data_IF_635124620105
#
_entry.id   IF_635124620105
#
_cell.length_a   1.000
_cell.length_b   1.000
_cell.length_c   1.000
_cell.angle_alpha   90.00
_cell.angle_beta   90.00
_cell.angle_gamma   90.00
#
_symmetry.space_group_name_H-M   'P 1'
#
loop_
_entity.id
_entity.type
_entity.pdbx_description
1 polymer ?
#
# COMPACT_ATOMS: atom_id res chain seq x y z
N UNK A 1 -3.66 -5.26 12.25
CA UNK A 1 -2.33 -4.56 11.80
C UNK A 1 -3.23 -3.86 10.24
N UNK A 2 -2.75 -2.72 9.94
CA UNK A 2 -2.94 -2.17 8.76
C UNK A 2 -1.67 -2.76 7.38
N UNK A 3 -2.58 -2.60 6.36
CA UNK A 3 -1.61 -3.24 5.54
C UNK A 3 -2.17 -2.23 4.28
N UNK A 4 -0.67 -1.09 3.80
CA UNK A 4 -1.28 -0.66 2.46
C UNK A 4 -0.48 -1.56 1.33
N UNK A 5 -0.89 -1.04 -0.22
CA UNK A 5 -0.27 -1.69 -1.17
C UNK A 5 -0.25 -0.39 -2.08
N UNK A 6 0.63 -0.68 -3.00
CA UNK A 6 0.61 0.54 -4.05
C UNK A 6 1.09 -0.16 -5.18
N UNK A 7 1.77 0.30 -6.59
CA UNK A 7 1.86 0.13 -8.03
C UNK A 7 3.59 -0.42 -7.82
N UNK A 8 4.24 0.36 -6.59
CA UNK A 8 5.70 0.26 -7.08
C UNK A 8 6.58 1.08 -6.41
N UNK A 9 7.70 0.74 -5.59
CA UNK A 9 9.08 1.22 -5.23
C UNK A 9 8.82 2.30 -5.98
N UNK A 10 9.21 3.64 -5.42
CA UNK A 10 9.60 5.07 -6.75
C UNK A 10 8.94 5.35 -7.48
N UNK A 11 7.79 4.95 -7.36
CA UNK A 11 6.77 5.52 -8.45
C UNK A 11 6.06 6.72 -7.79
N UNK A 12 5.47 7.64 -9.02
CA UNK A 12 5.78 9.49 -7.82
C UNK A 12 4.32 9.03 -7.08
N UNK A 13 3.13 8.67 -7.13
CA UNK A 13 2.32 8.93 -5.98
C UNK A 13 2.38 8.29 -4.79
N UNK A 14 3.37 6.49 -5.06
CA UNK A 14 3.78 6.14 -4.09
C UNK A 14 4.83 6.46 -3.26
N UNK A 15 5.77 7.37 -3.86
CA UNK A 15 6.97 8.05 -3.04
C UNK A 15 6.65 9.23 -2.38
N UNK A 16 5.59 10.35 -3.61
CA UNK A 16 5.19 11.48 -2.39
C UNK A 16 4.25 11.83 -1.85
N UNK A 17 3.29 10.61 -1.90
CA UNK A 17 2.32 10.82 -0.81
C UNK A 17 1.96 9.95 -0.36
N UNK A 18 1.46 8.54 -0.45
CA UNK A 18 1.05 7.23 0.13
C UNK A 18 2.38 6.96 1.02
N UNK A 19 3.20 6.15 0.71
CA UNK A 19 4.29 5.72 1.63
C UNK A 19 4.28 7.58 2.80
N UNK A 20 4.77 8.51 2.69
CA UNK A 20 5.39 9.34 3.58
C UNK A 20 4.10 9.62 4.46
N UNK A 21 2.98 9.28 3.81
CA UNK A 21 1.54 9.90 5.15
C UNK A 21 1.71 8.71 5.80
N UNK A 22 1.48 7.56 5.40
CA UNK A 22 1.77 6.64 6.44
C UNK A 22 2.76 6.36 7.30
N UNK A 23 3.88 6.84 6.90
CA UNK A 23 5.38 7.07 7.78
C UNK A 23 4.84 8.15 9.00
N UNK A 24 4.36 9.77 8.53
CA UNK A 24 3.79 10.13 9.07
C UNK A 24 3.07 10.13 10.51
N UNK A 25 2.15 9.32 10.10
CA UNK A 25 0.76 8.97 10.50
C UNK A 25 1.17 7.55 11.74
N UNK A 26 2.02 7.07 11.85
CA UNK A 26 2.40 5.71 11.66
C UNK A 26 1.92 6.04 13.57
N UNK A 27 2.29 6.45 14.08
CA UNK A 27 2.62 6.84 15.95
C UNK A 27 1.04 6.59 16.39
N UNK A 28 0.06 7.86 15.52
CA UNK A 28 -1.02 8.34 15.66
C UNK A 28 -1.97 6.70 15.10
N UNK A 29 -2.18 6.13 14.31
CA UNK A 29 -2.72 4.72 14.22
C UNK A 29 -2.24 3.72 14.81
N UNK A 30 -1.02 3.32 15.51
CA UNK A 30 -1.03 2.86 16.40
C UNK A 30 -1.25 2.70 17.92
N UNK A 31 -1.19 4.41 18.45
CA UNK A 31 -1.84 4.43 19.56
C UNK A 31 -3.92 4.14 19.29
N UNK A 32 -4.12 3.70 18.27
CA UNK A 32 -5.59 3.60 18.14
C UNK A 32 -5.43 1.93 18.48
N UNK A 33 -4.54 1.18 18.72
CA UNK A 33 -4.82 0.09 18.87
C UNK A 33 -4.17 -1.38 17.80
N UNK A 34 -3.21 -0.39 16.52
CA UNK A 34 -2.63 -1.37 15.45
C UNK A 34 -1.38 -1.86 15.64
N UNK A 35 -1.28 -2.99 15.47
CA UNK A 35 0.06 -3.66 16.67
C UNK A 35 1.48 -3.26 15.05
N UNK A 36 0.88 -3.02 13.85
CA UNK A 36 2.03 -2.70 13.05
C UNK A 36 1.18 -2.06 11.81
N UNK A 37 1.74 -1.36 10.89
CA UNK A 37 1.55 -1.30 9.32
C UNK A 37 2.88 -1.28 8.68
N UNK A 38 2.21 -2.55 7.59
CA UNK A 38 2.97 -2.85 6.50
C UNK A 38 2.60 -2.15 4.85
N UNK A 39 3.90 -1.74 3.97
CA UNK A 39 3.32 -1.53 2.67
C UNK A 39 4.12 -2.60 1.85
N UNK A 40 2.97 -3.01 1.21
CA UNK A 40 2.70 -4.14 -0.07
C UNK A 40 3.48 -3.68 -1.26
N UNK A 41 4.09 -4.06 -1.85
CA UNK A 41 4.48 -4.13 -3.32
C UNK A 41 5.32 -4.87 -4.25
N UNK A 42 4.67 -5.30 -5.19
CA UNK A 42 5.25 -6.18 -6.63
C UNK A 42 7.03 -5.88 -6.85
N UNK A 43 7.38 -5.45 -5.51
CA UNK A 43 9.17 -5.49 -6.02
C UNK A 43 9.68 -6.47 -5.04
N UNK A 44 11.17 -6.29 -5.59
CA UNK A 44 11.56 -7.45 -4.73
C UNK A 44 12.75 -6.68 -3.46
N UNK A 45 12.85 -7.48 -2.39
CA UNK A 45 13.79 -6.80 -1.35
C UNK A 45 14.80 -5.72 -1.42
N UNK A 46 15.61 -6.29 -2.56
CA UNK A 46 16.61 -5.04 -2.47
C UNK A 46 16.02 -3.42 -2.95
N UNK A 47 15.04 -3.53 -3.66
CA UNK A 47 14.39 -2.50 -3.98
C UNK A 47 13.59 -1.74 -3.18
N UNK A 48 12.97 -2.73 -2.33
CA UNK A 48 12.28 -2.39 -1.01
C UNK A 48 12.76 -1.63 0.20
N UNK A 49 14.22 -2.33 0.12
CA UNK A 49 14.89 -1.98 1.30
C UNK A 49 15.39 -0.59 1.03
N UNK A 50 16.02 -0.74 -0.72
CA UNK A 50 16.81 0.89 -1.22
C UNK A 50 15.65 1.78 -1.06
N UNK A 51 14.25 1.65 -1.37
CA UNK A 51 12.87 2.87 -1.40
C UNK A 51 13.15 3.37 0.20
N UNK A 52 13.18 2.24 0.95
CA UNK A 52 12.82 2.85 2.03
C UNK A 52 13.76 3.47 2.96
N UNK A 53 14.78 3.26 2.53
CA UNK A 53 16.35 3.96 3.05
C UNK A 53 16.08 5.32 2.04
N UNK A 54 15.92 5.91 0.74
CA UNK A 54 15.72 6.74 0.21
C UNK A 54 14.44 7.77 0.61
N UNK A 55 13.62 7.42 1.14
CA UNK A 55 12.31 8.06 2.24
C UNK A 55 12.11 8.11 2.88
N UNK A 56 13.57 7.44 3.73
CA UNK A 56 13.75 7.89 5.34
C UNK A 56 13.01 6.82 6.14
N UNK A 57 12.26 5.82 5.83
CA UNK A 57 11.48 5.08 6.44
C UNK A 57 11.92 4.79 7.68
N UNK A 58 11.23 5.14 8.64
CA UNK A 58 11.97 4.02 10.13
C UNK A 58 10.76 3.21 10.98
N UNK A 59 9.53 3.16 10.64
CA UNK A 59 8.66 2.51 10.94
C UNK A 59 7.53 2.00 10.16
N UNK A 60 7.10 2.12 8.99
CA UNK A 60 6.57 1.24 8.52
C UNK A 60 7.20 -0.25 7.93
N UNK A 61 6.94 -1.19 7.84
CA UNK A 61 7.24 -2.20 7.58
C UNK A 61 7.45 -2.62 6.12
N UNK A 62 8.37 -2.63 5.47
CA UNK A 62 8.22 -3.03 3.85
C UNK A 62 8.14 -4.58 3.53
N UNK A 63 7.45 -5.06 2.90
CA UNK A 63 6.91 -6.69 2.74
C UNK A 63 6.87 -6.59 0.93
N UNK A 64 8.29 -7.28 0.34
CA UNK A 64 8.78 -7.26 -0.85
C UNK A 64 7.60 -8.63 -1.13
N UNK A 65 6.62 -8.15 -1.80
CA UNK A 65 5.96 -9.21 -2.70
C UNK A 65 6.43 -9.54 -4.29
N UNK A 66 7.67 -9.97 -4.31
CA UNK A 66 8.49 -9.91 -6.11
C UNK A 66 7.58 -10.86 -6.73
N UNK A 67 7.27 -11.92 -6.40
CA UNK A 67 6.54 -13.00 -7.49
C UNK A 67 5.18 -12.26 -7.58
N UNK A 68 4.80 -11.71 -6.87
CA UNK A 68 3.51 -10.75 -6.90
C UNK A 68 2.12 -12.04 -6.32
N UNK A 69 2.43 -12.53 -5.74
CA UNK A 69 1.70 -14.01 -4.86
C UNK A 69 0.69 -13.30 -4.29
N UNK A 70 1.46 -12.75 -2.60
CA UNK A 70 0.34 -12.29 -2.27
C UNK A 70 -0.80 -11.35 -2.62
N UNK A 71 -0.21 -10.25 -3.16
CA UNK A 71 -1.29 -9.71 -3.99
C UNK A 71 -2.31 -10.18 -4.98
N UNK A 72 -1.97 -11.12 -5.40
CA UNK A 72 -2.60 -11.93 -6.57
C UNK A 72 -3.77 -13.04 -5.67
N UNK A 73 -3.20 -13.06 -4.17
CA UNK A 73 -4.09 -13.85 -3.52
C UNK A 73 -5.41 -12.47 -3.12
N UNK A 74 -4.97 -11.41 -2.69
CA UNK A 74 -5.87 -10.51 -2.52
C UNK A 74 -6.58 -9.84 -3.72
N UNK A 75 -6.49 -10.57 -4.39
CA UNK A 75 -7.17 -10.31 -5.93
C UNK A 75 -6.44 -8.96 -6.41
N UNK A 76 -5.65 -8.70 -6.08
CA UNK A 76 -5.12 -7.09 -6.40
C UNK A 76 -3.91 -7.17 -7.72
N UNK A 77 -3.71 -8.19 -8.11
CA UNK A 77 -2.77 -7.88 -9.05
C UNK A 77 -2.87 -7.81 -10.81
N UNK A 78 -2.36 -6.40 -11.23
CA UNK A 78 -2.65 -5.90 -12.31
C UNK A 78 -1.74 -6.08 -13.38
N UNK A 79 -1.72 -5.94 -14.22
CA UNK A 79 -0.88 -5.40 -15.57
C UNK A 79 -0.71 -4.48 -15.93
N UNK A 80 0.60 -3.66 -15.48
CA UNK A 80 1.23 -2.41 -15.44
C UNK A 80 2.01 -2.31 -16.98
N UNK A 81 2.11 -2.69 -17.98
CA UNK A 81 2.94 -2.85 -19.50
C UNK A 81 3.05 -2.02 -19.62
N UNK A 82 1.72 -1.18 -19.69
CA UNK A 82 2.09 0.36 -20.86
C UNK A 82 3.15 1.12 -20.12
N UNK A 83 3.37 1.11 -18.68
CA UNK A 83 4.35 1.97 -18.25
C UNK A 83 5.64 1.06 -18.07
N UNK A 84 6.02 -0.26 -18.74
CA UNK A 84 6.94 -1.00 -18.94
C UNK A 84 6.86 -1.55 -17.47
N UNK A 85 6.07 -1.79 -16.41
CA UNK A 85 6.35 -1.85 -15.23
C UNK A 85 5.60 -3.92 -15.22
N UNK A 86 5.25 -4.30 -15.96
CA UNK A 86 4.87 -5.24 -15.75
C UNK A 86 3.41 -6.32 -14.62
N UNK A 87 3.81 -6.79 -14.18
CA UNK A 87 2.71 -7.35 -12.87
C UNK A 87 2.56 -6.04 -11.83
N UNK A 88 1.58 -5.59 -10.93
CA UNK A 88 1.65 -4.89 -10.11
C UNK A 88 0.69 -4.75 -9.32
N UNK A 89 0.77 -4.22 -7.98
CA UNK A 89 -0.42 -4.28 -7.14
C UNK A 89 -1.51 -2.96 -7.67
N UNK A 90 -2.62 -3.43 -7.85
CA UNK A 90 -3.37 -2.09 -7.33
C UNK A 90 -3.70 -1.47 -5.81
N UNK A 91 -3.78 -0.45 -6.30
CA UNK A 91 -3.63 0.61 -4.75
C UNK A 91 -4.55 0.09 -3.84
N UNK A 92 -4.45 -0.20 -2.59
CA UNK A 92 -5.57 -0.36 -1.79
C UNK A 92 -4.99 -0.11 -0.31
N UNK A 93 -5.80 -0.28 0.86
CA UNK A 93 -5.03 -0.38 2.05
C UNK A 93 -6.40 -1.39 3.00
N UNK A 94 -5.72 -2.18 4.02
CA UNK A 94 -7.21 -2.91 4.64
C UNK A 94 -6.99 -2.71 6.40
N UNK A 95 -7.51 -3.12 7.44
CA UNK A 95 -7.33 -3.55 8.71
C UNK A 95 -7.65 -4.85 8.68
N UNK A 96 -6.82 -5.93 9.10
CA UNK A 96 -6.75 -7.30 9.01
C UNK A 96 -6.34 -7.28 10.27
N UNK A 97 -7.51 -8.42 11.75
CA UNK A 97 -7.43 -8.82 12.37
C UNK A 97 -7.03 -10.36 12.86
N UNK A 98 -6.56 -11.16 13.55
CA UNK A 98 -6.20 -12.51 13.52
C UNK A 98 -6.85 -13.08 11.80
N UNK A 99 -5.99 -12.49 11.37
CA UNK A 99 -6.08 -13.27 9.43
C UNK A 99 -7.26 -13.27 9.32
N UNK A 100 -8.48 -11.88 9.43
CA UNK A 100 -8.98 -11.65 8.73
C UNK A 100 -9.46 -10.09 8.47
N UNK A 101 -10.01 -10.28 7.30
CA UNK A 101 -10.07 -8.09 6.66
C UNK A 101 -11.21 -7.71 7.15
N UNK A 102 -10.82 -6.66 8.68
CA UNK A 102 -12.24 -6.13 9.14
C UNK A 102 -12.74 -4.98 8.06
N UNK A 103 -11.81 -4.61 7.49
CA UNK A 103 -12.19 -3.30 6.93
C UNK A 103 -11.13 -3.17 5.84
N UNK A 104 -11.78 -2.47 4.43
CA UNK A 104 -11.20 -2.76 2.95
C UNK A 104 -11.37 -1.09 2.16
N UNK A 105 -10.51 -0.41 1.51
CA UNK A 105 -10.45 0.54 0.99
C UNK A 105 -9.49 0.33 -0.15
N UNK A 106 -10.63 0.50 -1.62
CA UNK A 106 -9.81 0.25 -2.79
C UNK A 106 -9.65 1.38 -3.92
N UNK A 107 -8.67 1.62 -4.53
CA UNK A 107 -8.85 2.93 -4.86
C UNK A 107 -9.76 2.09 -6.22
N UNK A 108 -10.91 3.41 -6.98
CA UNK A 108 -11.91 2.67 -8.15
C UNK A 108 -11.49 2.93 -9.29
N UNK A 109 -12.09 1.86 -10.38
CA UNK A 109 -11.39 1.72 -11.93
C UNK A 109 -10.17 0.78 -11.90
N UNK A 110 -10.36 0.20 -10.67
CA UNK A 110 -9.15 -1.34 -11.05
C UNK A 110 -9.69 -1.85 -12.72
N UNK A 111 -8.09 -2.23 -13.31
CA UNK A 111 -8.12 -3.21 -14.40
C UNK A 111 -6.76 -2.86 -15.10
N UNK A 112 -6.94 -3.14 -16.04
CA UNK A 112 -5.43 -4.37 -16.37
C UNK A 112 -4.71 -3.07 -17.77
N UNK A 113 -5.48 -2.50 -18.87
CA UNK A 113 -5.73 -2.04 -19.92
C UNK A 113 -5.30 -0.58 -19.86
N UNK A 114 -4.92 0.22 -18.99
CA UNK A 114 -4.01 0.85 -18.40
C UNK A 114 -4.40 2.14 -18.83
N UNK A 115 -6.02 2.89 -18.33
CA UNK A 115 -6.78 3.53 -18.26
C UNK A 115 -6.73 4.21 -16.87
N UNK A 116 -6.42 3.92 -15.82
CA UNK A 116 -6.57 4.39 -15.05
C UNK A 116 -5.77 6.07 -14.41
N UNK A 117 -5.91 6.58 -13.82
CA UNK A 117 -5.00 7.98 -13.53
C UNK A 117 -4.33 8.14 -12.35
N UNK A 118 -3.74 6.95 -11.90
CA UNK A 118 -2.86 6.35 -10.84
C UNK A 118 -4.38 7.28 -9.36
N UNK A 119 -5.22 6.33 -9.03
CA UNK A 119 -6.21 7.13 -8.41
C UNK A 119 -5.74 6.88 -7.04
N UNK A 120 -5.56 8.01 -6.34
CA UNK A 120 -5.22 8.05 -4.43
C UNK A 120 -6.11 8.99 -3.96
N UNK A 121 -7.34 8.63 -3.74
CA UNK A 121 -8.60 9.20 -2.52
C UNK A 121 -9.44 8.35 -1.61
N UNK A 122 -9.43 6.82 -1.81
CA UNK A 122 -9.71 6.08 -0.52
C UNK A 122 -8.52 5.45 0.06
N UNK A 123 -7.98 5.31 -0.20
CA UNK A 123 -6.55 4.31 0.47
C UNK A 123 -5.46 5.08 0.81
N UNK A 124 -5.82 6.22 1.90
CA UNK A 124 -5.19 7.33 2.15
C UNK A 124 -5.11 7.48 3.80
N UNK A 125 -4.09 7.61 4.35
CA UNK A 125 -3.55 7.62 5.83
C UNK A 125 -5.00 8.69 6.55
N UNK A 126 -5.43 9.40 5.80
CA UNK A 126 -6.69 10.29 6.69
C UNK A 126 -7.63 9.28 6.91
N UNK A 127 -7.99 8.85 5.81
CA UNK A 127 -9.17 7.81 5.69
C UNK A 127 -9.36 6.82 6.63
N UNK A 128 -7.45 6.37 7.33
CA UNK A 128 -7.88 5.15 7.99
C UNK A 128 -7.63 5.81 9.10
N UNK A 129 -6.97 6.92 10.04
CA UNK A 129 -7.44 7.59 10.87
C UNK A 129 -8.44 8.39 11.16
N UNK A 130 -9.73 8.16 10.36
CA UNK A 130 -10.88 8.41 10.57
C UNK A 130 -11.96 7.61 10.67
N UNK A 131 -11.24 6.34 10.25
CA UNK A 131 -12.08 4.96 10.18
C UNK A 131 -11.33 4.38 11.87
N UNK A 132 -10.68 4.05 12.08
CA UNK A 132 -10.11 3.74 13.66
C UNK A 132 -10.28 5.39 14.56
N UNK A 133 -10.86 6.17 14.38
CA UNK A 133 -11.52 7.11 15.65
C UNK A 133 -12.97 6.84 15.25
N UNK A 134 -13.56 6.00 14.46
CA UNK A 134 -14.93 5.62 14.56
C UNK A 134 -15.90 6.60 13.66
N UNK A 135 -15.15 7.47 13.07
CA UNK A 135 -16.06 8.30 12.32
C UNK A 135 -16.12 8.05 10.27
#
# INVERSE_FOLDING_TARGET
>A
VVIFSLPGAFTPTCSSQQLPGFEKEYNSIKDMGIDEIYCVSVNDSFVMNAWADRMQIQNVKMIPDGSGNFTRFMGMLIGKNHLGFGNRSWRYMAVVKDGVVEKWWQEPGINNEGTDDDPYVESTPENMVKYLKGE
#
